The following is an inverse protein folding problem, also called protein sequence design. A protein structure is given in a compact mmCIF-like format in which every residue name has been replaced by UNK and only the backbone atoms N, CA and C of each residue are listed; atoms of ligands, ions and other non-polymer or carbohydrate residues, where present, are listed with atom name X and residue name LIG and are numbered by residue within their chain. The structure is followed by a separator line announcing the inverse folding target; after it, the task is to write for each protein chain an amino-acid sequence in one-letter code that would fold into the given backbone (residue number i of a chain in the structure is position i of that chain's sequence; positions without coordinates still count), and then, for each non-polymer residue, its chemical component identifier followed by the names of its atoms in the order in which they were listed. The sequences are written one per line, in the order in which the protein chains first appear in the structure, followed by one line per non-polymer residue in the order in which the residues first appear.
data_IF_348085454582
#
_entry.id   IF_348085454582
#
_cell.length_a   1.000
_cell.length_b   1.000
_cell.length_c   1.000
_cell.angle_alpha   90.00
_cell.angle_beta   90.00
_cell.angle_gamma   90.00
#
_symmetry.space_group_name_H-M   'P 1'
#
loop_
_entity.id
_entity.type
_entity.pdbx_description
1 polymer ?
#
# COMPACT_ATOMS: atom_id res chain seq x y z
N UNK A 1 9.00 12.56 11.42
CA UNK A 1 8.86 11.82 10.83
C UNK A 1 9.81 10.16 11.30
N UNK A 2 9.36 9.39 11.17
CA UNK A 2 9.52 8.15 12.00
C UNK A 2 10.81 7.31 11.14
N UNK A 3 11.27 6.92 10.14
CA UNK A 3 12.04 6.47 9.38
C UNK A 3 13.50 7.11 9.34
N UNK A 4 14.17 6.54 9.38
CA UNK A 4 16.09 6.95 8.53
C UNK A 4 16.06 7.39 7.34
N UNK A 5 16.96 7.71 7.03
CA UNK A 5 16.90 7.89 5.31
C UNK A 5 17.61 6.45 5.32
N UNK A 6 18.02 5.63 5.69
CA UNK A 6 18.92 4.29 5.50
C UNK A 6 17.69 3.38 5.47
N UNK A 7 16.66 3.56 7.03
CA UNK A 7 15.52 2.94 6.56
C UNK A 7 14.75 3.09 5.76
N UNK A 8 14.08 4.14 5.31
CA UNK A 8 13.43 4.49 4.27
C UNK A 8 14.28 4.37 2.71
N UNK A 9 15.12 4.06 2.49
CA UNK A 9 16.18 3.49 1.25
C UNK A 9 15.70 2.21 1.55
N UNK A 10 16.14 1.11 2.49
CA UNK A 10 15.68 -0.22 2.31
C UNK A 10 14.20 -0.43 1.89
N UNK A 11 13.46 0.31 2.34
CA UNK A 11 11.89 0.28 2.35
C UNK A 11 11.28 0.43 0.94
N UNK A 12 12.05 1.42 0.13
CA UNK A 12 11.82 1.95 -1.21
C UNK A 12 12.29 0.99 -1.83
N UNK A 13 13.64 0.41 -1.92
CA UNK A 13 14.20 -0.52 -2.51
C UNK A 13 13.45 -2.24 -2.49
N UNK A 14 12.87 -2.70 -1.54
CA UNK A 14 11.93 -3.27 -1.04
C UNK A 14 10.73 -3.08 -1.72
N UNK A 15 9.98 -2.61 -1.72
CA UNK A 15 8.41 -2.13 -2.37
C UNK A 15 8.86 -1.80 -3.45
N UNK A 16 9.39 -1.57 -4.18
CA UNK A 16 10.05 -1.65 -5.62
C UNK A 16 10.17 -2.64 -6.18
N UNK A 17 10.82 -4.16 -5.10
CA UNK A 17 10.61 -5.35 -5.60
C UNK A 17 8.89 -6.14 -5.92
N UNK A 18 8.34 -5.15 -4.43
CA UNK A 18 6.95 -5.60 -4.53
C UNK A 18 5.99 -5.47 -5.39
N UNK A 19 6.32 -3.93 -6.23
CA UNK A 19 4.75 -3.14 -6.84
C UNK A 19 6.13 -2.46 -7.67
N UNK A 20 6.37 -3.28 -8.55
CA UNK A 20 7.75 -3.18 -9.50
C UNK A 20 7.06 -1.44 -10.32
N UNK A 21 7.21 -0.19 -10.64
CA UNK A 21 7.29 0.80 -11.36
C UNK A 21 7.99 0.43 -13.04
N UNK A 22 8.05 2.04 -13.49
CA UNK A 22 8.49 1.92 -15.07
C UNK A 22 9.87 1.39 -15.25
N UNK A 23 10.59 2.43 -13.60
CA UNK A 23 12.09 2.33 -13.66
C UNK A 23 12.11 0.95 -13.02
N UNK A 24 11.52 0.14 -12.67
CA UNK A 24 12.08 -0.70 -11.70
C UNK A 24 12.00 -2.12 -12.35
N UNK A 25 11.16 -2.36 -13.90
CA UNK A 25 10.55 -3.46 -14.57
C UNK A 25 10.01 -3.02 -15.77
N UNK A 26 11.21 -3.20 -17.17
CA UNK A 26 10.45 -2.79 -18.27
C UNK A 26 9.05 -3.15 -18.57
N UNK A 27 8.71 -4.88 -18.20
CA UNK A 27 7.67 -4.78 -18.42
C UNK A 27 6.23 -3.83 -17.73
N UNK A 28 6.49 -3.04 -16.83
CA UNK A 28 5.87 -1.83 -16.16
C UNK A 28 5.89 -0.85 -17.21
N UNK A 29 6.07 -0.59 -18.08
CA UNK A 29 6.42 0.79 -18.74
C UNK A 29 4.72 1.46 -19.10
N UNK A 30 5.28 2.65 -18.26
CA UNK A 30 3.71 3.27 -18.23
C UNK A 30 2.93 3.42 -17.24
N UNK A 31 3.15 1.93 -16.67
CA UNK A 31 2.36 1.13 -15.27
C UNK A 31 3.35 2.08 -14.06
N UNK A 32 2.41 2.99 -13.05
CA UNK A 32 3.50 2.98 -12.09
C UNK A 32 3.44 2.20 -10.56
N UNK A 33 4.70 2.10 -10.07
CA UNK A 33 4.77 1.54 -8.67
C UNK A 33 4.90 1.84 -7.11
N UNK A 34 5.26 1.12 -6.56
CA UNK A 34 5.15 1.93 -5.49
C UNK A 34 6.01 2.98 -4.97
N UNK A 35 7.37 3.25 -6.09
CA UNK A 35 7.83 4.49 -5.67
C UNK A 35 7.45 5.86 -5.91
N UNK A 36 6.90 5.82 -7.08
CA UNK A 36 5.89 6.78 -8.18
C UNK A 36 4.92 6.66 -7.04
N UNK A 37 4.24 5.77 -6.62
CA UNK A 37 2.48 6.17 -5.75
C UNK A 37 3.36 6.51 -4.26
N UNK A 38 4.90 7.01 -4.20
CA UNK A 38 5.21 7.21 -3.09
C UNK A 38 4.65 6.75 -1.01
N UNK A 39 5.10 5.36 -1.46
CA UNK A 39 4.28 4.56 -0.91
C UNK A 39 5.61 4.51 0.34
N UNK A 40 6.51 4.63 0.74
CA UNK A 40 7.69 4.83 2.03
C UNK A 40 7.00 6.42 2.65
N UNK A 41 6.10 7.28 2.33
CA UNK A 41 5.85 8.45 3.11
C UNK A 41 4.78 7.67 3.81
N UNK A 42 3.66 7.08 2.70
CA UNK A 42 2.52 6.24 3.65
C UNK A 42 2.92 5.51 4.61
N UNK A 43 4.33 4.59 4.80
CA UNK A 43 4.64 3.91 5.84
C UNK A 43 5.20 4.89 6.89
N UNK A 44 6.08 5.63 6.27
CA UNK A 44 6.27 6.79 7.50
C UNK A 44 5.82 7.46 7.84
N UNK A 45 4.38 8.07 7.33
CA UNK A 45 3.11 8.90 8.27
C UNK A 45 2.35 8.07 9.01
N UNK A 46 2.03 6.53 9.02
CA UNK A 46 1.75 5.59 9.89
C UNK A 46 2.45 5.31 11.06
N UNK A 47 3.84 5.30 10.53
CA UNK A 47 4.65 4.91 11.53
C UNK A 47 5.15 6.31 12.62
N UNK A 48 4.63 7.10 12.25
CA UNK A 48 4.61 8.64 12.18
C UNK A 48 3.20 9.14 13.28
N UNK A 49 2.17 8.25 13.27
CA UNK A 49 0.97 8.89 13.41
C UNK A 49 1.08 9.65 14.19
N UNK A 50 1.40 9.46 15.27
CA UNK A 50 1.04 10.53 16.90
C UNK A 50 2.26 11.31 16.84
N UNK A 51 2.84 12.09 16.00
CA UNK A 51 3.88 12.97 16.04
C UNK A 51 2.92 14.28 15.12
N UNK A 52 1.37 13.74 14.48
CA UNK A 52 0.86 14.36 14.16
C UNK A 52 -0.76 15.33 15.25
N UNK A 53 -1.14 16.05 15.10
CA UNK A 53 -2.19 16.45 16.17
C UNK A 53 -3.38 16.89 15.05
N UNK A 54 -4.81 16.55 15.23
CA UNK A 54 -4.57 14.93 15.55
C UNK A 54 -3.80 14.00 15.10
N UNK A 55 -3.80 12.84 15.69
CA UNK A 55 -3.18 11.55 15.03
C UNK A 55 -3.44 11.37 13.77
N UNK A 56 -2.53 11.36 12.55
CA UNK A 56 -2.83 10.81 11.30
C UNK A 56 -3.21 9.07 11.31
N UNK A 57 -4.67 8.75 11.80
CA UNK A 57 -4.84 7.33 12.27
C UNK A 57 -6.27 7.60 11.62
N UNK A 58 -7.12 8.22 11.29
CA UNK A 58 -8.32 8.19 10.77
C UNK A 58 -8.36 9.73 10.04
N UNK A 59 -7.88 9.48 8.34
CA UNK A 59 -8.51 10.74 7.94
C UNK A 59 -10.34 11.22 7.63
N UNK A 60 -10.44 12.00 7.39
CA UNK A 60 -11.88 12.95 7.64
C UNK A 60 -12.34 12.65 6.52
N UNK A 61 -13.83 12.76 6.38
CA UNK A 61 -14.71 12.95 5.17
C UNK A 61 -15.66 14.02 5.49
N UNK A 62 -16.70 13.77 4.75
CA UNK A 62 -17.08 12.93 3.98
C UNK A 62 -16.18 12.64 2.43
N UNK A 63 -15.37 13.43 1.95
CA UNK A 63 -15.44 13.21 0.72
C UNK A 63 -13.70 14.45 0.38
N UNK A 64 -13.57 14.57 -0.55
CA UNK A 64 -12.46 15.30 -0.77
C UNK A 64 -12.85 16.65 -1.99
N UNK A 65 -11.94 17.28 -2.01
CA UNK A 65 -12.05 18.37 -3.23
C UNK A 65 -11.87 17.72 -4.61
N UNK A 66 -11.42 16.71 -4.83
CA UNK A 66 -11.44 15.85 -6.24
C UNK A 66 -12.93 15.90 -6.97
N UNK A 67 -12.69 15.21 -8.28
CA UNK A 67 -13.85 15.34 -9.09
C UNK A 67 -14.92 16.46 -9.15
N UNK A 68 -14.13 17.63 -8.66
CA UNK A 68 -16.06 18.44 -8.76
C UNK A 68 -16.09 19.06 -6.98
N UNK A 69 -15.26 18.56 -6.17
CA UNK A 69 -15.22 19.05 -4.69
C UNK A 69 -15.23 20.40 -4.44
N UNK A 70 -15.27 21.41 -3.69
CA UNK A 70 -14.88 22.46 -3.39
C UNK A 70 -14.01 22.12 -2.05
N UNK A 71 -14.06 21.02 -1.40
CA UNK A 71 -13.36 21.33 -0.01
C UNK A 71 -12.86 19.61 0.05
N UNK A 72 -11.51 19.78 0.75
CA UNK A 72 -11.12 18.64 0.92
C UNK A 72 -11.56 18.56 2.47
N UNK A 73 -12.29 17.31 3.19
CA UNK A 73 -12.66 16.65 4.22
C UNK A 73 -11.93 15.77 4.80
N UNK A 74 -11.12 15.02 3.82
CA UNK A 74 -10.28 13.77 4.01
C UNK A 74 -8.46 14.49 4.37
N UNK A 75 -8.49 15.30 4.09
CA UNK A 75 -7.09 16.64 4.69
C UNK A 75 -7.16 16.51 5.93
N UNK A 76 -8.32 16.65 6.93
CA UNK A 76 -8.57 16.89 8.17
C UNK A 76 -8.60 15.44 9.41
N UNK A 77 -7.70 15.26 9.87
CA UNK A 77 -8.34 14.22 10.65
C UNK A 77 -8.66 14.42 11.75
N UNK A 78 -9.64 13.02 12.30
CA UNK A 78 -10.04 12.78 13.02
C UNK A 78 -9.42 12.53 14.38
N UNK A 79 -9.74 13.37 15.66
CA UNK A 79 -9.75 13.36 16.93
C UNK A 79 -9.34 12.03 17.49
N UNK A 80 -8.88 11.23 17.92
CA UNK A 80 -9.46 9.69 18.73
C UNK A 80 -9.94 10.37 20.01
N UNK A 81 -10.93 9.38 20.50
CA UNK A 81 -10.99 9.06 22.35
C UNK A 81 -10.09 8.57 22.86
N UNK A 82 -10.08 8.30 24.06
CA UNK A 82 -9.39 7.87 25.12
C UNK A 82 -8.79 6.13 24.73
N UNK A 83 -9.78 5.65 24.73
CA UNK A 83 -9.88 3.82 24.51
C UNK A 83 -9.00 3.85 22.94
N UNK A 84 -9.45 4.91 22.01
CA UNK A 84 -9.01 4.24 20.64
C UNK A 84 -7.69 4.61 20.66
N UNK A 85 -7.06 5.87 21.37
CA UNK A 85 -6.10 7.00 21.26
C UNK A 85 -5.07 5.80 22.00
N UNK A 86 -5.14 4.94 23.05
CA UNK A 86 -4.77 4.35 23.83
C UNK A 86 -4.16 2.64 22.98
N UNK A 87 -5.56 2.33 22.53
CA UNK A 87 -5.03 0.82 21.59
C UNK A 87 -4.10 1.28 20.30
N UNK A 88 -4.22 2.48 19.28
CA UNK A 88 -3.54 3.02 18.41
C UNK A 88 -2.40 3.14 18.90
N UNK A 89 -1.91 3.40 19.73
CA UNK A 89 -0.35 4.01 20.35
C UNK A 89 -0.49 2.22 20.89
N UNK A 90 -0.77 1.40 20.85
CA UNK A 90 0.34 0.14 21.32
C UNK A 90 0.31 -0.68 20.18
N UNK A 91 -0.93 -0.28 19.06
CA UNK A 91 -0.61 -1.11 16.87
C UNK A 91 0.50 -0.61 16.89
N UNK A 92 0.77 1.08 16.98
CA UNK A 92 1.79 1.37 16.17
C UNK A 92 2.86 1.31 16.71
N UNK A 93 3.32 1.08 18.09
CA UNK A 93 4.45 0.59 18.70
C UNK A 93 4.75 -0.88 18.28
N UNK A 94 3.82 -1.23 17.99
CA UNK A 94 3.74 -2.80 17.79
C UNK A 94 4.57 -2.72 16.14
N UNK A 95 3.84 -2.50 15.39
CA UNK A 95 4.31 -1.73 13.82
C UNK A 95 5.84 -0.91 13.91
N UNK A 96 6.12 -0.19 14.81
CA UNK A 96 7.48 0.38 14.82
C UNK A 96 8.59 -0.56 14.97
N UNK A 97 8.07 -1.46 16.24
CA UNK A 97 9.51 -2.64 16.15
C UNK A 97 9.01 -3.63 15.51
N UNK A 98 8.12 -4.02 14.25
CA UNK A 98 7.99 -5.05 13.19
C UNK A 98 9.10 -4.39 12.19
N UNK A 99 9.02 -3.47 11.80
CA UNK A 99 9.59 -2.46 10.86
C UNK A 99 10.85 -2.55 11.19
N UNK A 100 11.16 -1.77 12.44
CA UNK A 100 13.03 -1.65 12.65
C UNK A 100 13.50 -3.50 12.88
N UNK A 101 12.90 -4.13 13.72
CA UNK A 101 13.56 -5.33 12.63
C UNK A 101 13.55 -5.97 11.96
N UNK A 102 12.32 -5.94 10.94
CA UNK A 102 11.96 -6.39 9.79
C UNK A 102 13.48 -6.07 8.89
N UNK A 103 13.50 -4.41 8.92
CA UNK A 103 14.72 -3.24 8.09
C UNK A 103 15.70 -4.00 8.31
N UNK A 104 16.36 -4.36 9.90
CA UNK A 104 17.70 -4.69 10.04
C UNK A 104 17.66 -6.08 9.76
N UNK A 105 16.67 -7.25 9.86
CA UNK A 105 17.11 -8.42 9.45
C UNK A 105 17.30 -8.42 7.56
N UNK A 106 16.62 -7.11 7.03
CA UNK A 106 17.03 -7.59 5.43
C UNK A 106 18.23 -7.04 5.01
N UNK A 107 19.04 -6.31 5.91
CA UNK A 107 20.45 -5.84 5.93
C UNK A 107 20.88 -6.58 5.99
N UNK A 108 20.81 -7.63 7.33
CA UNK A 108 21.31 -8.55 7.63
C UNK A 108 21.78 -9.74 6.88
N UNK A 109 20.42 -10.51 5.76
CA UNK A 109 20.58 -11.17 5.01
C UNK A 109 21.07 -10.50 3.62
N UNK A 110 21.08 -9.31 3.52
CA UNK A 110 21.33 -9.05 2.17
C UNK A 110 23.42 -9.11 2.23
N UNK A 111 23.67 -9.06 3.60
CA UNK A 111 25.57 -9.02 4.32
C UNK A 111 25.73 -7.30 4.41
N UNK A 112 24.99 -6.76 4.23
CA UNK A 112 24.62 -5.14 4.35
C UNK A 112 24.06 -3.90 4.40
N UNK A 113 24.24 -3.20 3.59
CA UNK A 113 22.93 -2.30 3.52
C UNK A 113 22.23 -2.80 1.84
N UNK A 114 20.72 -3.09 2.19
CA UNK A 114 20.02 -4.27 1.79
C UNK A 114 19.55 -3.04 0.50
N UNK A 115 19.50 -1.95 0.32
CA UNK A 115 19.22 -1.03 -0.92
C UNK A 115 20.48 -1.67 -1.73
N UNK A 116 21.59 -1.98 -1.10
CA UNK A 116 23.04 -2.45 -2.40
C UNK A 116 22.72 -2.94 -3.44
N UNK A 117 22.15 -4.17 -2.16
CA UNK A 117 22.22 -5.72 -2.95
C UNK A 117 21.90 -5.76 -4.51
N UNK A 118 22.21 -6.69 -5.25
CA UNK A 118 21.37 -6.78 -7.06
C UNK A 118 19.83 -6.97 -6.76
N UNK A 119 19.12 -6.50 -7.81
CA UNK A 119 17.53 -6.94 -7.66
C UNK A 119 17.10 -8.46 -7.30
N UNK A 120 17.68 -9.26 -8.17
CA UNK A 120 18.32 -10.81 -8.05
C UNK A 120 18.57 -11.11 -6.31
N UNK A 121 19.09 -10.65 -5.82
CA UNK A 121 19.11 -11.01 -4.50
C UNK A 121 18.66 -10.25 -3.49
N UNK A 122 17.89 -9.07 -3.61
CA UNK A 122 16.71 -8.54 -2.98
C UNK A 122 15.25 -9.06 -3.15
N UNK A 123 14.98 -9.96 -4.31
CA UNK A 123 14.26 -10.97 -4.59
C UNK A 123 13.94 -12.24 -4.33
N UNK A 124 15.13 -12.63 -4.14
CA UNK A 124 15.99 -13.71 -3.55
C UNK A 124 15.27 -13.72 -1.34
N UNK A 125 15.90 -12.35 -1.06
CA UNK A 125 15.38 -12.31 0.36
C UNK A 125 14.18 -11.86 0.59
N UNK A 126 13.62 -11.20 0.21
CA UNK A 126 11.86 -10.94 0.45
C UNK A 126 11.38 -12.38 -0.45
N UNK A 127 11.15 -13.18 -1.18
CA UNK A 127 10.19 -14.55 -1.37
C UNK A 127 10.83 -15.61 -0.58
N UNK A 128 12.16 -15.79 0.15
CA UNK A 128 12.45 -17.09 0.73
C UNK A 128 12.81 -16.78 2.15
N UNK A 129 12.96 -17.83 2.70
CA UNK A 129 13.07 -17.93 4.27
C UNK A 129 12.95 -17.07 5.07
N UNK A 130 13.70 -15.98 6.14
CA UNK A 130 13.25 -15.72 7.53
C UNK A 130 12.54 -14.04 7.25
N UNK A 131 12.84 -13.72 5.99
CA UNK A 131 12.07 -12.96 6.06
C UNK A 131 10.39 -12.27 5.65
N UNK A 132 10.35 -13.06 5.20
CA UNK A 132 8.71 -13.83 4.61
C UNK A 132 8.01 -13.08 5.42
N UNK A 133 7.55 -13.60 6.52
CA UNK A 133 6.91 -12.95 7.62
C UNK A 133 6.46 -10.88 7.32
N UNK A 134 7.89 -10.74 7.49
CA UNK A 134 8.13 -8.63 6.93
C UNK A 134 7.40 -8.67 5.48
N UNK A 135 8.29 -9.57 4.73
CA UNK A 135 7.51 -8.80 3.65
C UNK A 135 6.20 -8.97 3.36
N UNK A 136 5.52 -10.00 4.25
CA UNK A 136 3.66 -10.24 4.19
C UNK A 136 3.31 -8.79 4.81
N UNK A 137 3.71 -8.42 5.58
CA UNK A 137 3.36 -6.88 6.53
C UNK A 137 3.56 -5.82 5.38
N UNK A 138 4.80 -5.83 4.73
CA UNK A 138 5.23 -5.14 4.11
C UNK A 138 4.60 -4.86 2.63
N UNK A 139 4.24 -6.12 1.93
CA UNK A 139 3.73 -5.97 0.51
C UNK A 139 1.79 -5.42 1.24
N UNK A 140 1.27 -6.01 2.44
CA UNK A 140 0.14 -5.16 3.12
C UNK A 140 0.13 -3.95 3.14
N UNK A 141 1.03 -3.17 3.53
CA UNK A 141 1.44 -1.65 3.99
C UNK A 141 1.83 -0.97 2.17
N UNK A 142 2.38 -1.68 1.35
CA UNK A 142 2.31 -1.80 -0.15
C UNK A 142 1.20 -1.58 -0.90
N UNK A 143 0.32 -2.11 -1.08
CA UNK A 143 -0.97 -2.63 -1.62
C UNK A 143 -2.03 -0.68 -0.84
N UNK A 144 -1.69 -0.81 0.07
CA UNK A 144 -2.62 0.02 1.15
C UNK A 144 -1.89 1.75 0.86
N UNK A 145 -0.47 1.86 0.46
CA UNK A 145 0.62 2.84 0.48
C UNK A 145 -0.14 2.84 -1.10
N UNK A 146 -0.46 2.21 -2.30
CA UNK A 146 -0.60 2.63 -3.29
C UNK A 146 -2.24 3.07 -3.82
N UNK A 147 -2.89 2.26 -3.20
CA UNK A 147 -4.35 2.33 -2.90
C UNK A 147 -5.35 3.41 -1.87
N UNK A 148 -4.71 3.87 -1.15
CA UNK A 148 -5.04 4.21 -0.30
C UNK A 148 -5.84 6.27 -0.17
N UNK A 149 -6.37 6.92 0.12
CA UNK A 149 -6.86 8.29 -0.21
C UNK A 149 -5.45 8.80 0.43
N UNK A 150 -4.70 9.84 -0.73
CA UNK A 150 -3.62 10.40 -0.70
C UNK A 150 -3.11 11.15 0.81
N UNK A 151 -4.12 11.96 1.66
CA UNK A 151 -3.52 12.18 2.96
C UNK A 151 -3.11 11.65 3.96
N UNK A 152 -3.04 10.22 3.65
CA UNK A 152 -1.89 9.35 4.28
C UNK A 152 -0.58 9.53 3.39
N UNK A 153 -0.34 10.10 2.51
CA UNK A 153 1.10 9.85 2.06
C UNK A 153 1.44 9.44 1.14
N UNK A 154 0.52 8.18 0.58
CA UNK A 154 1.24 7.49 -0.24
C UNK A 154 0.10 7.73 -1.38
N UNK A 155 0.13 6.93 -2.34
CA UNK A 155 -0.83 6.96 -4.08
C UNK A 155 -0.43 8.83 -4.35
N UNK A 156 0.56 8.68 -4.35
CA UNK A 156 0.94 10.56 -4.88
C UNK A 156 0.44 10.84 -5.99
N UNK A 157 -0.30 12.02 -6.28
CA UNK A 157 -0.52 12.34 -8.03
C UNK A 157 -1.72 11.43 -8.44
N UNK A 158 -2.24 10.64 -7.35
CA UNK A 158 -3.18 9.22 -7.74
C UNK A 158 -3.04 8.47 -8.40
N UNK A 159 -1.79 7.91 -8.34
CA UNK A 159 -1.04 7.41 -9.43
C UNK A 159 -1.72 5.98 -9.52
N UNK A 160 -1.53 5.00 -8.59
CA UNK A 160 -2.26 4.39 -8.07
C UNK A 160 -3.73 3.95 -8.69
N UNK A 161 -4.29 4.86 -8.11
CA UNK A 161 -6.10 5.20 -8.62
C UNK A 161 -6.03 5.15 -10.07
N UNK A 162 -5.44 5.84 -10.77
CA UNK A 162 -5.58 6.24 -12.03
C UNK A 162 -4.86 5.62 -13.08
N UNK A 163 -4.25 4.41 -12.85
CA UNK A 163 -3.54 2.76 -12.86
C UNK A 163 -4.63 2.12 -13.00
N UNK A 164 -5.18 2.07 -11.69
CA UNK A 164 -6.34 0.49 -12.12
C UNK A 164 -7.97 1.29 -12.94
N UNK A 165 -7.57 2.57 -13.20
CA UNK A 165 -8.95 3.10 -13.45
C UNK A 165 -9.50 3.53 -12.79
N UNK A 166 -9.44 3.54 -11.38
CA UNK A 166 -10.30 4.19 -10.63
C UNK A 166 -10.32 5.91 -10.23
N UNK A 167 -11.34 6.42 -10.46
CA UNK A 167 -11.61 7.74 -10.62
C UNK A 167 -11.30 8.52 -9.16
N UNK A 168 -11.24 7.22 -7.89
CA UNK A 168 -11.48 8.16 -6.56
C UNK A 168 -12.90 8.09 -6.03
N UNK A 169 -12.90 8.81 -5.04
CA UNK A 169 -14.14 9.73 -4.21
C UNK A 169 -14.67 10.67 -5.43
N UNK A 170 -15.74 10.47 -5.59
CA UNK A 170 -16.49 11.43 -6.75
C UNK A 170 -17.75 12.05 -6.35
N UNK A 171 -17.26 12.51 -5.28
CA UNK A 171 -19.02 12.98 -4.04
C UNK A 171 -19.22 13.88 -4.66
N UNK A 172 -20.28 15.07 -4.67
CA UNK A 172 -21.49 14.27 -4.31
C UNK A 172 -21.78 13.36 -5.17
N UNK A 173 -21.68 13.01 -6.44
CA UNK A 173 -22.43 12.17 -7.56
C UNK A 173 -22.43 10.87 -6.97
N UNK A 174 -21.44 10.33 -6.66
CA UNK A 174 -21.01 8.94 -6.46
C UNK A 174 -21.55 8.04 -7.30
N UNK A 175 -21.02 6.94 -7.31
CA UNK A 175 -21.53 5.84 -8.44
C UNK A 175 -22.63 5.24 -8.42
N UNK A 176 -23.61 4.88 -9.69
CA UNK A 176 -24.71 4.89 -9.63
C UNK A 176 -24.50 2.92 -9.52
N UNK A 177 -25.22 2.36 -9.82
CA UNK A 177 -25.41 0.48 -9.23
C UNK A 177 -24.96 -0.15 -10.68
N UNK A 178 -25.18 0.39 -11.89
CA UNK A 178 -24.49 -0.19 -13.19
C UNK A 178 -23.26 0.49 -12.94
N UNK A 179 -22.15 1.59 -12.73
CA UNK A 179 -20.97 1.60 -12.81
C UNK A 179 -20.35 0.75 -11.57
N UNK A 180 -20.69 0.29 -10.55
CA UNK A 180 -20.24 -0.83 -9.62
C UNK A 180 -20.66 -1.97 -10.31
N UNK A 181 -21.73 -2.57 -10.10
CA UNK A 181 -21.70 -4.16 -11.02
C UNK A 181 -20.88 -4.47 -12.18
N UNK A 182 -21.08 -3.17 -13.20
CA UNK A 182 -20.36 -3.63 -14.59
C UNK A 182 -18.39 -4.53 -14.18
N UNK A 183 -18.29 -4.97 -15.24
CA UNK A 183 -17.09 -5.93 -15.35
C UNK A 183 -15.69 -4.96 -15.50
N UNK A 184 -14.91 -4.53 -14.65
CA UNK A 184 -13.79 -3.37 -14.78
C UNK A 184 -12.35 -3.73 -16.13
N UNK A 185 -13.20 -5.15 -16.83
CA UNK A 185 -12.26 -5.18 -18.04
C UNK A 185 -11.07 -5.81 -17.54
N UNK A 186 -10.24 -5.86 -16.25
CA UNK A 186 -9.26 -6.75 -15.95
C UNK A 186 -8.83 -8.16 -16.26
N UNK A 187 -8.08 -8.52 -17.26
CA UNK A 187 -7.78 -10.09 -17.36
C UNK A 187 -6.57 -10.27 -16.34
N UNK A 188 -7.46 -11.18 -15.28
CA UNK A 188 -6.08 -11.48 -14.12
C UNK A 188 -5.12 -12.02 -15.02
N UNK A 189 -3.44 -11.72 -14.53
CA UNK A 189 -2.41 -12.20 -14.97
C UNK A 189 -2.20 -13.19 -13.74
N UNK A 190 -1.93 -14.43 -14.14
CA UNK A 190 -2.07 -15.88 -13.25
C UNK A 190 -0.49 -16.12 -13.23
N UNK A 191 0.29 -15.41 -13.40
CA UNK A 191 2.10 -15.56 -13.41
C UNK A 191 2.69 -14.80 -11.89
N UNK A 192 3.84 -14.92 -11.92
CA UNK A 192 4.71 -14.34 -10.75
C UNK A 192 3.81 -14.22 -9.15
N UNK A 193 3.89 -13.42 -7.92
CA UNK A 193 4.14 -13.39 -7.30
C UNK A 193 2.48 -13.28 -6.97
N UNK A 194 1.79 -12.27 -7.59
CA UNK A 194 0.52 -12.87 -7.61
C UNK A 194 -0.17 -14.00 -8.20
N UNK A 195 0.25 -14.43 -9.00
CA UNK A 195 -0.09 -16.10 -9.19
C UNK A 195 0.06 -17.16 -7.87
N UNK A 196 1.21 -16.67 -7.29
CA UNK A 196 1.37 -17.48 -6.16
C UNK A 196 0.74 -16.87 -4.93
N UNK A 197 0.17 -16.16 -4.89
CA UNK A 197 -0.65 -15.73 -3.88
C UNK A 197 -2.33 -15.80 -4.23
N UNK A 198 -2.60 -16.15 -5.42
CA UNK A 198 -3.87 -16.35 -5.81
C UNK A 198 -4.49 -18.13 -5.52
N UNK A 199 -2.75 -18.85 -5.56
CA UNK A 199 -2.98 -20.83 -5.45
C UNK A 199 -3.24 -20.65 -3.83
N UNK A 200 -2.00 -19.12 -2.94
CA UNK A 200 -2.34 -19.38 -1.93
C UNK A 200 -3.12 -19.43 -0.99
N UNK A 201 -4.58 -19.12 -1.47
CA UNK A 201 -6.20 -19.20 -0.81
C UNK A 201 -6.43 -17.52 -0.86
N UNK A 202 -5.78 -16.84 -1.53
CA UNK A 202 -6.63 -15.25 -1.83
C UNK A 202 -8.08 -15.13 -2.03
N UNK A 203 -8.51 -16.03 -3.17
CA UNK A 203 -9.78 -16.45 -3.70
C UNK A 203 -10.57 -16.54 -2.62
N UNK A 204 -10.57 -16.83 -1.19
CA UNK A 204 -10.95 -17.52 -0.28
C UNK A 204 -11.05 -15.71 0.50
N UNK A 205 -10.15 -14.94 0.77
CA UNK A 205 -10.08 -13.78 1.01
C UNK A 205 -10.80 -12.68 0.83
N UNK A 206 -11.07 -12.87 -0.57
CA UNK A 206 -11.88 -12.06 -1.61
C UNK A 206 -13.06 -12.17 -1.09
N UNK A 207 -13.43 -13.35 -1.47
CA UNK A 207 -14.98 -13.73 -0.71
C UNK A 207 -15.14 -13.43 0.56
N UNK A 208 -14.24 -13.12 1.46
CA UNK A 208 -15.09 -12.80 3.21
C UNK A 208 -15.21 -11.13 2.79
N UNK A 209 -14.12 -10.52 1.65
CA UNK A 209 -14.60 -9.03 1.85
C UNK A 209 -15.98 -8.36 1.06
N UNK A 210 -16.83 -9.36 0.73
CA UNK A 210 -18.02 -8.75 0.91
C UNK A 210 -18.26 -8.59 -0.96
N UNK A 211 -17.64 -8.33 -2.04
CA UNK A 211 -17.21 -8.40 -3.76
C UNK A 211 -18.04 -9.05 -3.98
N UNK A 212 -19.26 -9.56 -4.86
CA UNK A 212 -19.95 -10.32 -5.78
C UNK A 212 -19.15 -9.85 -6.83
N UNK A 213 -18.46 -8.90 -7.29
CA UNK A 213 -18.14 -8.37 -8.48
C UNK A 213 -16.84 -9.12 -9.19
N UNK A 214 -16.92 -9.82 -10.17
CA UNK A 214 -15.79 -9.65 -11.18
C UNK A 214 -15.04 -11.30 -11.15
N UNK A 215 -16.11 -12.46 -11.14
CA UNK A 215 -15.12 -13.17 -12.37
C UNK A 215 -15.84 -13.93 -13.21
N UNK A 216 -16.11 -13.49 -14.40
CA UNK A 216 -16.24 -14.38 -15.71
C UNK A 216 -15.37 -15.43 -16.28
N UNK A 217 -15.30 -16.47 -15.55
CA UNK A 217 -14.05 -17.11 -16.48
C UNK A 217 -14.88 -17.71 -17.42
N UNK A 218 -14.13 -17.31 -18.49
CA UNK A 218 -14.85 -17.70 -20.51
C UNK A 218 -15.09 -19.22 -20.18
N UNK A 219 -15.80 -19.35 -20.96
CA UNK A 219 -15.42 -20.79 -21.37
C UNK A 219 -15.18 -20.54 -22.72
#
# INVERSE_FOLDING_TARGET
LYLSAHQAAVLDAATRRLVPGPEDDSAELGSPGAHEANVVRYIDVMLAAFSFSPPKVHAGGPWSNRAGGSEDFMADFVPLDRAQNYAWQQRIADLRTQYTNGIALLDQLAGGDFSTASKSQQDGILITGQAVSFTQLLFGHTIEGMYSVPEYGGNANLVGWRDIKWPGDVQPRGYTNAEVEGPAGDLLDTSGVVGLLVRGGWAQAIGKMGGKAGVNAGR
#
